data_IF_690383887603
#
_entry.id   IF_690383887603
#
_cell.length_a   1.000
_cell.length_b   1.000
_cell.length_c   1.000
_cell.angle_alpha   90.00
_cell.angle_beta   90.00
_cell.angle_gamma   90.00
#
_symmetry.space_group_name_H-M   'P 1'
#
loop_
_entity.id
_entity.type
_entity.pdbx_description
1 polymer ?
#
# COMPACT_ATOMS: atom_id res chain seq x y z
N UNK A 1 20.17 -19.35 -16.33
CA UNK A 1 19.46 -17.56 -16.97
C UNK A 1 20.68 -17.27 -15.85
N UNK A 2 21.06 -16.41 -17.07
CA UNK A 2 22.00 -14.88 -16.78
C UNK A 2 21.19 -14.14 -16.30
N UNK A 3 21.42 -13.13 -14.52
CA UNK A 3 20.70 -12.11 -13.40
C UNK A 3 21.49 -11.09 -14.82
N UNK A 4 20.11 -10.04 -15.13
CA UNK A 4 20.46 -9.00 -15.62
C UNK A 4 21.08 -7.95 -14.63
N UNK A 5 22.43 -7.32 -14.50
CA UNK A 5 22.44 -6.15 -13.69
C UNK A 5 21.44 -5.03 -13.32
N UNK A 6 20.59 -5.15 -12.25
CA UNK A 6 19.72 -3.72 -12.35
C UNK A 6 20.51 -2.59 -12.27
N UNK A 7 20.80 -1.53 -13.18
CA UNK A 7 21.25 -0.65 -12.98
C UNK A 7 20.83 0.16 -11.98
N UNK A 8 20.99 1.56 -11.08
CA UNK A 8 20.16 1.98 -10.36
C UNK A 8 19.21 2.86 -10.59
N UNK A 9 18.45 2.47 -10.76
CA UNK A 9 16.90 2.76 -10.87
C UNK A 9 16.03 2.30 -9.65
N UNK A 10 15.80 3.59 -9.25
CA UNK A 10 14.59 3.47 -8.23
C UNK A 10 13.35 2.84 -8.65
N UNK A 11 13.09 1.69 -7.94
CA UNK A 11 12.06 0.53 -8.49
C UNK A 11 10.95 1.52 -7.67
N UNK A 12 11.06 1.81 -5.94
CA UNK A 12 9.76 2.58 -5.40
C UNK A 12 10.16 3.37 -4.71
N UNK A 13 8.95 4.31 -4.31
CA UNK A 13 9.25 5.45 -3.50
C UNK A 13 8.68 4.77 -1.87
N UNK A 14 9.65 5.40 -1.11
CA UNK A 14 8.82 5.11 0.63
C UNK A 14 8.88 6.33 0.92
N UNK A 15 7.73 6.52 1.80
CA UNK A 15 7.43 7.58 2.84
C UNK A 15 7.22 7.16 4.12
N UNK A 16 7.40 8.07 5.21
CA UNK A 16 6.71 7.58 6.51
C UNK A 16 6.24 8.33 7.12
N UNK A 17 4.84 8.02 7.81
CA UNK A 17 3.95 8.85 8.65
C UNK A 17 4.88 9.03 9.78
N UNK A 18 3.58 9.75 10.79
CA UNK A 18 3.52 10.27 11.86
C UNK A 18 3.21 8.92 12.96
N UNK A 19 3.79 8.63 14.21
CA UNK A 19 3.15 7.72 14.21
C UNK A 19 1.37 7.70 15.19
N UNK A 20 1.25 8.57 15.10
CA UNK A 20 -0.15 8.75 15.50
C UNK A 20 -1.02 7.59 14.38
N UNK A 21 -0.49 7.54 12.90
CA UNK A 21 -0.91 6.68 12.08
C UNK A 21 -0.23 4.92 11.84
N UNK A 22 0.16 4.68 13.25
CA UNK A 22 0.05 3.43 13.47
C UNK A 22 -0.23 2.33 13.64
N UNK A 23 -1.46 1.76 12.68
CA UNK A 23 -2.08 0.70 12.64
C UNK A 23 -1.40 -0.15 12.41
N UNK A 24 -2.02 -1.46 12.85
CA UNK A 24 -2.00 -2.95 12.40
C UNK A 24 -2.27 -2.76 11.13
N UNK A 25 -2.77 -2.40 10.02
CA UNK A 25 -3.61 -2.68 8.94
C UNK A 25 -3.16 -2.18 7.80
N UNK A 26 -2.26 -3.02 7.11
CA UNK A 26 -1.45 -3.01 5.71
C UNK A 26 -3.35 -3.09 4.69
N UNK A 27 -3.25 -1.70 3.85
CA UNK A 27 -3.96 -1.42 2.95
C UNK A 27 -3.13 -1.92 1.68
N UNK A 28 -3.28 -2.55 0.33
CA UNK A 28 -2.50 -3.04 -0.78
C UNK A 28 -3.65 -2.01 -1.67
N UNK A 29 -3.36 -1.66 -2.81
CA UNK A 29 -4.18 -1.35 -3.93
C UNK A 29 -3.61 -1.50 -5.35
N UNK A 30 -4.21 -2.64 -5.78
CA UNK A 30 -3.71 -3.28 -7.41
C UNK A 30 -4.53 -3.67 -8.60
N UNK A 31 -4.82 -3.13 -9.62
CA UNK A 31 -5.67 -2.91 -10.50
C UNK A 31 -7.19 -1.84 -10.26
N UNK A 32 -8.14 -3.37 -10.15
CA UNK A 32 -9.82 -2.86 -9.40
C UNK A 32 -9.57 -3.31 -8.26
N UNK A 33 -8.54 -3.62 -7.31
CA UNK A 33 -8.80 -4.58 -5.98
C UNK A 33 -8.17 -3.54 -5.53
N UNK A 34 -8.63 -4.21 -3.71
CA UNK A 34 -8.23 -3.74 -2.81
C UNK A 34 -7.59 -4.70 -1.33
N UNK A 35 -6.80 -5.22 -1.33
CA UNK A 35 -6.57 -6.41 -0.13
C UNK A 35 -6.14 -5.29 1.10
N UNK A 36 -7.06 -5.32 2.32
CA UNK A 36 -6.68 -5.18 3.28
C UNK A 36 -6.68 -6.22 4.59
N UNK A 37 -5.03 -5.83 4.91
CA UNK A 37 -5.01 -7.00 6.09
C UNK A 37 -5.09 -6.41 7.47
N UNK A 38 -5.69 -6.78 8.19
CA UNK A 38 -5.30 -6.58 9.69
C UNK A 38 -4.27 -7.82 10.84
N UNK A 39 -3.38 -6.83 10.76
CA UNK A 39 -2.49 -8.14 11.69
C UNK A 39 -2.88 -8.52 12.91
N UNK A 40 -3.43 -9.15 13.48
CA UNK A 40 -3.44 -10.07 14.40
C UNK A 40 -2.96 -11.24 14.92
N UNK A 41 -2.76 -11.70 15.84
CA UNK A 41 -2.25 -13.19 16.06
C UNK A 41 -2.41 -13.97 14.66
N UNK A 42 -3.46 -14.25 14.69
CA UNK A 42 -4.36 -15.13 13.34
C UNK A 42 -4.98 -13.92 12.42
N UNK A 43 -4.00 -13.60 11.32
CA UNK A 43 -4.10 -12.59 10.13
C UNK A 43 -5.81 -12.69 9.40
N UNK A 44 -6.28 -11.25 9.47
CA UNK A 44 -7.37 -11.21 8.47
C UNK A 44 -7.39 -10.23 7.34
N UNK A 45 -7.79 -11.04 6.39
CA UNK A 45 -7.72 -10.72 4.86
C UNK A 45 -9.30 -10.30 4.24
N UNK A 46 -9.16 -9.19 3.99
CA UNK A 46 -10.63 -8.70 2.97
C UNK A 46 -10.00 -8.28 1.63
N UNK A 47 -10.71 -8.87 0.59
CA UNK A 47 -10.64 -8.89 -0.67
C UNK A 47 -11.75 -8.11 -1.30
N UNK A 48 -11.36 -6.82 -1.78
CA UNK A 48 -12.58 -5.87 -2.58
C UNK A 48 -12.05 -5.73 -3.81
N UNK A 49 -13.17 -6.44 -4.91
CA UNK A 49 -12.57 -6.51 -5.98
C UNK A 49 -13.75 -5.36 -6.73
N UNK A 50 -13.66 -4.20 -6.55
CA UNK A 50 -14.55 -3.15 -7.24
C UNK A 50 -13.25 -1.98 -7.56
N UNK A 51 -14.01 -1.70 -9.12
CA UNK A 51 -13.56 0.10 -9.37
C UNK A 51 -13.26 0.67 -8.87
N UNK A 52 -14.76 1.03 -8.63
CA UNK A 52 -15.12 2.21 -7.64
C UNK A 52 -14.39 2.43 -6.14
N UNK A 53 -14.44 1.14 -5.63
CA UNK A 53 -13.51 1.21 -4.03
C UNK A 53 -12.28 1.45 -4.48
N UNK A 54 -11.23 0.76 -5.78
CA UNK A 54 -9.91 1.21 -5.95
C UNK A 54 -9.58 2.48 -5.98
N UNK A 55 -10.26 3.12 -7.11
CA UNK A 55 -10.25 4.57 -6.88
C UNK A 55 -10.49 5.54 -5.57
N UNK A 56 -11.48 4.75 -4.73
CA UNK A 56 -11.85 5.66 -3.56
C UNK A 56 -10.49 5.35 -2.36
N UNK A 57 -9.75 4.17 -2.41
CA UNK A 57 -8.83 4.02 -1.91
C UNK A 57 -7.69 4.65 -2.12
N UNK A 58 -7.61 5.10 -3.48
CA UNK A 58 -6.54 5.36 -4.22
C UNK A 58 -6.15 7.15 -3.63
N UNK A 59 -7.43 7.97 -3.81
CA UNK A 59 -7.82 8.71 -3.63
C UNK A 59 -7.15 9.09 -1.96
N UNK A 60 -7.77 7.83 -0.59
CA UNK A 60 -7.20 8.37 0.35
C UNK A 60 -5.89 8.02 0.69
N UNK A 61 -5.08 7.22 -0.05
CA UNK A 61 -4.06 7.13 -0.27
C UNK A 61 -3.15 8.40 -0.36
N UNK A 62 -3.78 8.75 -1.07
CA UNK A 62 -2.83 9.83 -2.36
C UNK A 62 -2.91 11.26 -0.65
N UNK A 63 -3.76 11.37 -0.07
CA UNK A 63 -4.11 12.31 0.61
C UNK A 63 -3.07 11.68 1.79
N UNK A 64 -3.27 10.52 2.73
CA UNK A 64 -2.38 9.76 3.33
C UNK A 64 -0.82 9.70 2.66
N UNK A 65 -0.35 10.08 1.49
CA UNK A 65 1.24 10.05 1.03
C UNK A 65 1.66 11.23 1.33
N UNK A 66 0.89 12.41 1.31
CA UNK A 66 0.98 13.96 0.71
C UNK A 66 1.26 13.90 2.63
N UNK A 67 1.07 13.83 3.47
CA UNK A 67 1.01 13.11 4.93
C UNK A 67 2.16 13.04 5.23
N UNK A 68 3.38 12.17 4.71
CA UNK A 68 4.63 11.16 5.05
C UNK A 68 5.43 12.09 4.31
N UNK A 69 6.77 11.92 4.73
CA UNK A 69 7.88 12.41 4.84
C UNK A 69 9.00 11.18 3.98
N UNK A 70 10.17 11.90 3.24
CA UNK A 70 10.72 10.68 2.89
C UNK A 70 11.94 10.13 4.08
#
# INVERSE_FOLDING_TARGET
>A
MKGTPMGDTKISDVRFLPKEFDSPTATLIFGDNVAIIVWTETPIGFLIESKEAAEAFRNYFNIVWNMGVK
#
